data_IF_985637328246
#
_entry.id   IF_985637328246
#
_cell.length_a   1.000
_cell.length_b   1.000
_cell.length_c   1.000
_cell.angle_alpha   90.00
_cell.angle_beta   90.00
_cell.angle_gamma   90.00
#
_symmetry.space_group_name_H-M   'P 1'
#
loop_
_entity.id
_entity.type
_entity.pdbx_description
1 polymer ?
#
# COMPACT_ATOMS: atom_id res chain seq x y z
N UNK A 1 -16.74 1.80 -0.06
CA UNK A 1 -17.10 3.30 1.12
C UNK A 1 -16.28 4.44 1.59
N UNK A 2 -14.89 3.76 1.21
CA UNK A 2 -14.17 5.07 1.29
C UNK A 2 -14.22 5.92 -0.09
N UNK A 3 -14.55 5.74 -0.97
CA UNK A 3 -14.75 6.74 -1.95
C UNK A 3 -16.04 7.70 -1.82
N UNK A 4 -17.42 6.73 -1.08
CA UNK A 4 -18.42 8.05 -0.95
C UNK A 4 -18.32 8.75 -0.31
N UNK A 5 -16.98 8.80 1.13
CA UNK A 5 -16.81 9.43 2.52
C UNK A 5 -15.95 10.45 1.90
N UNK A 6 -14.98 10.41 0.62
CA UNK A 6 -14.27 11.23 -0.30
C UNK A 6 -15.04 12.40 -0.73
N UNK A 7 -15.92 11.66 -1.51
CA UNK A 7 -17.15 12.41 -2.77
C UNK A 7 -18.05 13.55 -1.36
N UNK A 8 -18.14 13.05 -0.08
CA UNK A 8 -18.84 13.34 0.74
C UNK A 8 -17.83 14.76 1.32
N UNK A 9 -16.98 14.62 1.70
CA UNK A 9 -15.72 15.36 2.61
C UNK A 9 -15.65 16.48 1.16
N UNK A 10 -15.39 15.88 -0.16
CA UNK A 10 -15.29 17.29 -1.44
C UNK A 10 -16.66 17.88 -1.65
N UNK A 11 -17.57 17.43 -1.45
CA UNK A 11 -19.12 18.26 -2.07
C UNK A 11 -19.07 19.16 -0.32
N UNK A 12 -18.74 18.63 0.91
CA UNK A 12 -18.92 19.30 2.25
C UNK A 12 -18.17 20.60 1.51
N UNK A 13 -16.70 20.37 1.75
CA UNK A 13 -15.67 21.10 1.26
C UNK A 13 -16.16 22.86 0.38
N UNK A 14 -17.02 22.50 -0.54
CA UNK A 14 -17.51 22.99 -1.72
C UNK A 14 -18.58 23.98 -1.05
N UNK A 15 -19.23 22.95 -0.29
CA UNK A 15 -19.67 24.07 0.41
C UNK A 15 -20.03 25.19 1.47
N UNK A 16 -19.02 24.67 2.06
CA UNK A 16 -18.29 25.66 2.79
C UNK A 16 -17.40 26.55 2.23
N UNK A 17 -16.60 26.48 1.13
CA UNK A 17 -16.23 27.29 0.53
C UNK A 17 -17.27 28.33 -0.26
N UNK A 18 -17.91 27.92 -0.66
CA UNK A 18 -19.20 28.73 -1.17
C UNK A 18 -19.41 29.42 -0.61
N UNK A 19 -20.64 29.03 0.97
CA UNK A 19 -20.59 29.66 1.67
C UNK A 19 -19.47 31.14 2.76
N UNK A 20 -18.43 31.02 2.28
CA UNK A 20 -17.25 31.77 3.34
C UNK A 20 -17.42 32.65 1.94
N UNK A 21 -17.02 32.47 0.59
CA UNK A 21 -16.91 33.83 -0.59
C UNK A 21 -18.36 34.53 -0.63
N UNK A 22 -19.21 33.60 -0.58
CA UNK A 22 -20.43 34.36 -0.66
C UNK A 22 -20.41 35.58 1.10
N UNK A 23 -20.27 34.79 2.00
CA UNK A 23 -20.12 35.92 3.25
C UNK A 23 -19.34 37.19 2.55
N UNK A 24 -18.07 36.54 2.23
CA UNK A 24 -17.24 37.92 2.56
C UNK A 24 -17.78 38.69 1.25
N UNK A 25 -18.13 38.31 0.01
CA UNK A 25 -19.03 39.48 -0.79
C UNK A 25 -20.06 39.99 -0.03
N UNK A 26 -20.55 39.77 0.48
CA UNK A 26 -21.58 40.31 1.46
C UNK A 26 -21.33 41.41 2.46
N UNK A 27 -19.71 41.43 3.08
CA UNK A 27 -19.46 42.10 4.19
C UNK A 27 -18.82 43.24 3.40
N UNK A 28 -18.35 43.29 1.92
CA UNK A 28 -17.89 44.72 1.25
C UNK A 28 -19.06 44.66 0.35
N UNK A 29 -20.32 45.45 0.08
CA UNK A 29 -21.04 45.60 -0.98
C UNK A 29 -20.50 46.36 -2.14
N UNK A 30 -20.01 45.62 -2.91
CA UNK A 30 -19.86 45.96 -4.59
C UNK A 30 -20.87 46.63 -5.47
N UNK A 31 -21.28 47.92 -5.93
CA UNK A 31 -22.35 47.57 -7.00
C UNK A 31 -21.51 46.51 -8.27
N UNK A 32 -20.60 46.23 -8.23
CA UNK A 32 -20.65 44.83 -9.53
C UNK A 32 -20.26 43.82 -8.55
N UNK A 33 -21.43 43.49 -8.64
CA UNK A 33 -21.66 42.27 -7.44
C UNK A 33 -22.07 40.71 -8.58
N UNK A 34 -21.42 40.00 -8.96
CA UNK A 34 -21.37 39.27 -9.85
C UNK A 34 -22.33 38.25 -9.26
N UNK A 35 -21.95 37.86 -8.00
CA UNK A 35 -22.34 36.91 -6.84
C UNK A 35 -23.80 36.92 -6.52
N UNK A 36 -24.72 37.62 -7.33
CA UNK A 36 -26.23 37.96 -6.83
C UNK A 36 -26.94 36.89 -6.59
N UNK A 37 -26.77 36.06 -6.74
CA UNK A 37 -27.66 34.33 -6.30
C UNK A 37 -26.52 33.54 -5.62
N UNK A 38 -27.08 32.54 -4.71
CA UNK A 38 -26.38 31.51 -3.73
C UNK A 38 -25.94 30.47 -5.00
N UNK A 39 -26.79 30.08 -5.84
CA UNK A 39 -26.15 29.00 -6.92
C UNK A 39 -24.91 29.41 -7.80
N UNK A 40 -24.95 31.48 -8.52
CA UNK A 40 -23.82 31.11 -8.29
C UNK A 40 -22.05 30.69 -7.92
N UNK A 41 -21.99 31.98 -6.55
CA UNK A 41 -21.12 31.24 -5.40
C UNK A 41 -21.40 29.46 -5.18
N UNK A 42 -22.06 28.79 -5.39
CA UNK A 42 -21.90 27.64 -5.58
C UNK A 42 -20.90 27.24 -6.78
N UNK A 43 -21.61 27.48 -7.99
CA UNK A 43 -21.00 27.30 -9.35
C UNK A 43 -19.34 27.51 -9.57
N UNK A 44 -19.17 28.54 -8.86
CA UNK A 44 -17.84 29.50 -8.63
C UNK A 44 -16.78 28.66 -7.77
N UNK A 45 -17.24 27.77 -6.46
CA UNK A 45 -16.67 27.14 -5.45
C UNK A 45 -16.73 25.73 -6.39
N UNK A 46 -17.40 25.32 -7.40
CA UNK A 46 -17.48 24.10 -7.64
C UNK A 46 -16.23 24.08 -8.59
N UNK A 47 -16.15 25.20 -9.33
CA UNK A 47 -14.82 25.08 -10.24
C UNK A 47 -13.75 25.51 -9.63
N UNK A 48 -13.84 26.38 -8.86
CA UNK A 48 -12.53 26.66 -8.28
C UNK A 48 -11.42 25.48 -7.13
N UNK A 49 -12.60 24.44 -6.52
CA UNK A 49 -12.37 23.83 -6.11
C UNK A 49 -12.17 22.30 -6.78
N UNK A 50 -12.31 22.15 -7.59
CA UNK A 50 -12.24 21.18 -9.01
C UNK A 50 -11.33 21.32 -10.00
N UNK A 51 -10.06 22.47 -9.55
CA UNK A 51 -9.02 23.30 -10.37
C UNK A 51 -9.29 23.82 -11.71
N UNK A 52 -11.01 23.45 -12.07
CA UNK A 52 -11.11 24.12 -13.79
C UNK A 52 -10.68 25.54 -13.84
N UNK A 53 -11.41 26.67 -13.14
CA UNK A 53 -10.93 28.04 -12.70
C UNK A 53 -11.25 28.32 -13.71
N UNK A 54 -13.07 28.34 -14.95
CA UNK A 54 -13.07 29.00 -15.92
C UNK A 54 -12.77 30.60 -15.82
N UNK A 55 -12.84 31.32 -14.58
CA UNK A 55 -12.41 32.76 -14.68
C UNK A 55 -13.31 33.55 -15.06
N UNK A 56 -14.62 33.18 -15.42
CA UNK A 56 -15.66 33.89 -15.62
C UNK A 56 -16.59 34.42 -14.61
N UNK A 57 -16.37 34.08 -13.56
CA UNK A 57 -16.95 34.69 -11.67
C UNK A 57 -15.54 35.12 -11.03
N UNK A 58 -15.15 35.75 -10.15
CA UNK A 58 -14.33 35.68 -9.39
C UNK A 58 -14.56 36.85 -8.36
N UNK A 59 -14.60 36.68 -6.90
CA UNK A 59 -14.72 37.46 -5.57
C UNK A 59 -13.36 38.94 -5.63
N UNK A 60 -14.61 39.89 -5.75
CA UNK A 60 -13.78 41.13 -6.17
C UNK A 60 -13.59 41.52 -5.10
N UNK A 61 -13.54 41.44 -3.97
CA UNK A 61 -13.56 41.79 -2.42
C UNK A 61 -12.18 41.05 -1.71
N UNK A 62 -11.13 41.61 -0.87
CA UNK A 62 -9.75 41.34 -0.24
C UNK A 62 -9.99 40.10 0.48
N UNK A 63 -11.41 39.84 1.16
CA UNK A 63 -11.27 38.97 1.93
C UNK A 63 -11.79 37.83 1.26
N UNK A 64 -12.48 37.97 0.03
CA UNK A 64 -13.02 37.10 -0.93
C UNK A 64 -11.59 36.00 -1.80
N UNK A 65 -10.91 37.45 -2.00
CA UNK A 65 -9.22 36.96 -2.98
C UNK A 65 -8.67 35.91 -1.81
N UNK A 66 -8.56 36.00 -0.13
CA UNK A 66 -8.10 35.57 0.30
C UNK A 66 -8.55 34.06 0.51
N UNK A 67 -9.71 33.85 0.41
CA UNK A 67 -10.56 32.97 0.93
C UNK A 67 -10.79 32.10 -0.69
N UNK A 68 -10.67 32.66 -1.93
CA UNK A 68 -10.33 31.92 -2.99
C UNK A 68 -9.03 31.61 -3.31
N UNK A 69 -7.74 32.18 -2.85
CA UNK A 69 -6.48 31.40 -2.63
C UNK A 69 -6.25 30.29 -1.80
N UNK A 70 -7.19 30.18 -0.71
CA UNK A 70 -7.29 28.93 0.38
C UNK A 70 -8.16 28.07 -0.34
N UNK A 71 -9.10 28.42 -0.76
CA UNK A 71 -9.99 27.14 -1.89
C UNK A 71 -9.56 26.73 -2.98
N UNK A 72 -8.51 27.22 -3.87
CA UNK A 72 -7.60 26.54 -4.54
C UNK A 72 -6.95 25.79 -3.91
N UNK A 73 -5.51 26.31 -3.06
CA UNK A 73 -5.26 25.26 -2.34
C UNK A 73 -5.32 23.68 -1.78
N UNK A 74 -6.92 24.27 -1.06
CA UNK A 74 -7.29 23.33 -0.38
C UNK A 74 -8.32 22.04 -1.18
N UNK A 75 -8.36 22.72 -2.52
CA UNK A 75 -9.12 21.92 -3.77
C UNK A 75 -7.97 20.82 -4.20
N UNK A 76 -6.51 21.19 -4.66
CA UNK A 76 -5.44 20.96 -4.48
C UNK A 76 -5.37 19.44 -3.96
N UNK A 77 -5.18 19.56 -2.13
CA UNK A 77 -5.10 18.77 -1.79
C UNK A 77 -6.04 18.19 -1.55
N UNK A 78 -7.40 18.54 -1.72
CA UNK A 78 -8.52 17.54 -1.54
C UNK A 78 -8.77 16.16 -3.08
N UNK A 79 -7.51 16.64 -3.98
CA UNK A 79 -7.71 16.01 -5.29
C UNK A 79 -6.39 15.17 -5.13
N UNK A 80 -5.33 15.55 -4.47
CA UNK A 80 -4.35 14.57 -4.14
C UNK A 80 -4.40 13.66 -2.91
N UNK A 81 -4.60 13.65 -1.97
CA UNK A 81 -5.50 12.05 -1.24
C UNK A 81 -6.33 11.21 -1.60
N UNK A 82 -6.83 11.40 -2.70
CA UNK A 82 -8.19 10.43 -3.45
C UNK A 82 -7.38 9.42 -4.31
N UNK A 83 -7.11 10.49 -5.30
CA UNK A 83 -5.92 9.69 -6.30
C UNK A 83 -5.11 8.62 -6.08
N UNK A 84 -4.16 8.74 -4.88
CA UNK A 84 -3.15 7.48 -4.82
C UNK A 84 -4.25 6.33 -3.35
N UNK A 85 -5.71 6.92 -3.03
CA UNK A 85 -6.01 5.78 -2.16
C UNK A 85 -6.85 4.89 -2.89
N UNK A 86 -7.90 5.33 -4.29
CA UNK A 86 -8.53 4.93 -5.13
C UNK A 86 -7.38 3.68 -5.97
N UNK A 87 -6.09 4.51 -6.60
CA UNK A 87 -5.41 3.43 -7.16
C UNK A 87 -5.15 2.53 -6.15
N UNK A 88 -4.96 2.27 -4.85
CA UNK A 88 -3.89 1.42 -3.78
C UNK A 88 -5.08 0.24 -3.61
N UNK A 89 -6.84 0.91 -3.71
CA UNK A 89 -8.31 -0.02 -3.72
C UNK A 89 -8.20 -0.43 -4.81
N UNK A 90 -7.22 -0.32 -6.18
CA UNK A 90 -7.60 -1.16 -7.34
C UNK A 90 -6.52 -1.74 -7.28
N UNK A 91 -5.18 -1.36 -6.45
CA UNK A 91 -4.35 -2.68 -6.60
C UNK A 91 -4.36 -3.91 -5.41
N UNK A 92 -4.99 -3.56 -4.53
CA UNK A 92 -5.31 -4.18 -3.63
C UNK A 92 -6.46 -5.31 -4.32
N UNK A 93 -6.98 -4.94 -5.12
CA UNK A 93 -7.99 -6.03 -6.17
C UNK A 93 -7.26 -6.86 -6.62
N UNK A 94 -6.40 -5.99 -7.52
CA UNK A 94 -5.92 -6.42 -8.76
C UNK A 94 -4.83 -7.81 -7.63
N UNK A 95 -4.01 -7.18 -7.42
CA UNK A 95 -2.83 -7.98 -5.86
C UNK A 95 -3.77 -9.20 -5.88
N UNK A 96 -5.40 -9.61 -5.24
CA UNK A 96 -6.29 -10.36 -5.00
C UNK A 96 -6.24 -11.54 -6.24
N UNK A 97 -6.37 -11.15 -7.23
CA UNK A 97 -6.16 -12.03 -8.52
C UNK A 97 -4.65 -12.94 -9.29
N UNK A 98 -4.26 -11.50 -8.95
CA UNK A 98 -2.42 -12.03 -9.36
C UNK A 98 -2.02 -12.90 -8.58
N UNK A 99 -2.23 -12.79 -7.01
CA UNK A 99 -1.49 -13.43 -5.55
C UNK A 99 -2.25 -14.98 -5.95
N UNK A 100 -3.47 -14.78 -7.00
CA UNK A 100 -3.53 -17.11 -6.70
C UNK A 100 -3.17 -16.98 -7.90
N UNK A 101 -2.92 -16.25 -8.74
CA UNK A 101 -2.05 -17.10 -9.85
C UNK A 101 -0.35 -16.75 -9.53
N UNK A 102 0.36 -16.80 -8.92
CA UNK A 102 1.43 -16.57 -8.53
C UNK A 102 2.09 -17.70 -7.38
N UNK A 103 0.31 -18.49 -6.87
CA UNK A 103 0.55 -19.77 -5.97
C UNK A 103 1.39 -20.34 -6.54
N UNK A 104 2.47 -21.09 -6.22
CA UNK A 104 3.43 -22.34 -6.87
C UNK A 104 2.94 -23.72 -6.91
N UNK A 105 2.78 -23.85 -8.32
CA UNK A 105 2.07 -25.58 -8.00
C UNK A 105 2.38 -25.81 -7.42
N UNK A 106 2.05 -26.73 -6.34
CA UNK A 106 2.73 -27.87 -5.28
C UNK A 106 3.05 -28.53 -6.03
N UNK A 107 4.59 -28.89 -6.12
CA UNK A 107 5.32 -30.09 -6.78
C UNK A 107 4.96 -31.19 -5.85
N UNK A 108 4.13 -31.90 -6.82
CA UNK A 108 3.46 -33.44 -6.19
C UNK A 108 5.25 -34.13 -5.56
N UNK A 109 5.59 -33.93 -4.56
CA UNK A 109 7.08 -34.84 -4.29
C UNK A 109 6.29 -36.26 -4.25
N UNK A 110 5.94 -36.73 -5.57
CA UNK A 110 6.23 -38.44 -5.81
C UNK A 110 7.30 -38.84 -4.22
N UNK A 111 6.58 -39.33 -3.51
CA UNK A 111 7.21 -40.18 -2.56
C UNK A 111 7.75 -41.12 -2.85
N UNK A 112 9.38 -41.43 -3.31
CA UNK A 112 10.04 -42.76 -3.87
C UNK A 112 8.81 -43.72 -3.15
N UNK A 113 8.24 -44.14 -4.14
CA UNK A 113 8.15 -45.55 -3.40
C UNK A 113 8.88 -46.46 -3.09
N UNK A 114 8.86 -46.49 -1.34
CA UNK A 114 10.04 -47.78 -0.79
C UNK A 114 9.70 -49.09 -1.32
N UNK A 115 10.20 -49.38 -2.63
CA UNK A 115 9.96 -51.13 -2.48
C UNK A 115 10.41 -51.76 -1.36
N UNK A 116 9.58 -52.33 -0.72
CA UNK A 116 9.58 -53.34 0.29
C UNK A 116 9.87 -54.65 -0.72
N UNK A 117 10.79 -55.08 -0.58
CA UNK A 117 11.66 -56.29 -1.12
C UNK A 117 10.85 -57.42 -0.40
N UNK A 118 9.65 -57.42 -0.50
CA UNK A 118 9.31 -58.75 -0.10
C UNK A 118 9.86 -60.50 -0.67
N UNK A 119 11.31 -60.64 0.05
CA UNK A 119 11.70 -61.77 0.23
C UNK A 119 10.39 -63.15 0.34
N UNK A 120 10.83 -64.47 -0.38
CA UNK A 120 9.58 -65.15 -0.43
C UNK A 120 9.97 -65.56 0.97
N UNK A 121 9.03 -66.44 1.73
CA UNK A 121 8.64 -66.65 2.65
C UNK A 121 9.51 -67.95 3.68
N UNK A 122 10.04 -67.34 4.92
CA UNK A 122 11.37 -68.25 5.60
C UNK A 122 10.27 -68.76 6.29
N UNK A 123 10.51 -70.61 6.60
CA UNK A 123 9.43 -70.91 7.44
C UNK A 123 10.15 -71.27 8.78
N UNK A 124 9.69 -71.41 9.70
CA UNK A 124 9.31 -71.40 11.40
C UNK A 124 10.81 -72.25 12.32
N UNK A 125 11.70 -71.28 12.83
CA UNK A 125 12.97 -72.35 13.15
C UNK A 125 12.56 -72.80 14.67
N UNK A 126 13.76 -73.32 15.32
CA UNK A 126 14.02 -73.38 16.07
C UNK A 126 14.63 -72.82 17.07
N UNK A 127 13.72 -72.62 18.64
CA UNK A 127 14.76 -71.58 19.99
C UNK A 127 16.12 -72.24 20.23
N UNK A 128 16.48 -71.25 20.95
CA UNK A 128 17.07 -71.80 22.21
C UNK A 128 18.72 -70.66 22.16
N UNK A 129 18.86 -69.95 23.61
CA UNK A 129 19.50 -69.49 24.50
C UNK A 129 20.40 -68.33 24.31
N UNK A 130 20.27 -67.94 25.36
CA UNK A 130 21.11 -66.29 25.59
C UNK A 130 22.99 -66.70 26.28
N UNK A 131 23.46 -66.07 26.32
CA UNK A 131 23.51 -64.54 26.99
C UNK A 131 24.55 -63.56 26.37
N UNK A 132 24.55 -62.42 27.08
CA UNK A 132 25.24 -61.61 26.76
C UNK A 132 26.83 -61.35 26.52
N UNK A 133 27.77 -60.89 25.93
CA UNK A 133 28.92 -60.41 25.97
C UNK A 133 29.61 -59.16 25.65
N UNK A 134 29.34 -58.27 26.59
CA UNK A 134 30.79 -57.09 26.84
C UNK A 134 31.69 -56.56 25.96
N UNK A 135 31.79 -55.35 25.80
CA UNK A 135 33.25 -54.51 26.00
C UNK A 135 34.56 -54.71 25.43
N UNK A 136 34.84 -52.79 25.50
CA UNK A 136 35.92 -52.38 24.94
C UNK A 136 35.93 -52.21 23.23
N UNK A 137 35.83 -50.99 22.83
CA UNK A 137 37.00 -49.68 23.94
C UNK A 137 38.11 -49.49 22.36
N UNK A 138 38.08 -48.53 21.64
CA UNK A 138 39.12 -47.47 22.00
C UNK A 138 39.23 -46.31 20.76
N UNK A 139 39.24 -44.92 21.42
CA UNK A 139 39.47 -43.56 20.13
C UNK A 139 40.55 -43.78 19.75
N UNK A 140 41.24 -42.72 19.24
CA UNK A 140 40.81 -41.25 19.07
C UNK A 140 40.79 -41.06 17.38
N UNK A 141 40.50 -39.47 17.10
CA UNK A 141 40.45 -38.28 16.80
C UNK A 141 39.85 -36.87 16.21
N UNK A 142 39.68 -35.84 16.77
CA UNK A 142 39.32 -34.67 16.51
C UNK A 142 39.62 -34.10 15.07
N UNK A 143 39.05 -33.83 14.27
CA UNK A 143 39.54 -33.35 12.82
C UNK A 143 38.99 -31.83 12.69
N UNK A 144 39.31 -31.11 13.00
CA UNK A 144 39.23 -29.58 12.86
C UNK A 144 37.87 -28.82 11.60
N UNK A 145 37.31 -28.62 12.43
CA UNK A 145 36.44 -27.11 11.71
C UNK A 145 37.31 -26.17 10.94
N UNK A 146 36.48 -26.09 9.49
CA UNK A 146 37.09 -24.72 9.15
C UNK A 146 35.57 -23.98 8.81
N UNK A 147 35.61 -22.88 9.37
CA UNK A 147 34.97 -22.21 9.40
C UNK A 147 35.09 -21.21 7.49
N UNK A 148 33.54 -21.82 6.90
CA UNK A 148 33.48 -21.33 5.52
C UNK A 148 33.15 -19.71 5.71
N UNK A 149 33.96 -18.94 5.70
CA UNK A 149 33.84 -17.27 5.43
C UNK A 149 32.41 -16.63 4.53
N UNK A 150 31.82 -16.16 5.42
CA UNK A 150 30.72 -15.40 4.89
C UNK A 150 31.50 -14.11 4.52
N UNK A 151 31.36 -13.66 2.94
CA UNK A 151 31.59 -12.60 2.79
C UNK A 151 30.76 -11.64 2.99
N UNK A 152 31.37 -10.19 3.42
CA UNK A 152 30.99 -9.27 4.22
C UNK A 152 29.95 -8.37 3.22
N UNK A 153 29.19 -7.05 3.67
CA UNK A 153 28.51 -6.11 2.69
C UNK A 153 29.11 -5.27 2.31
N UNK A 154 29.05 -4.88 1.03
CA UNK A 154 29.31 -3.54 0.31
C UNK A 154 28.77 -2.42 0.60
N UNK A 155 29.03 -1.59 1.41
CA UNK A 155 29.14 -0.36 1.53
C UNK A 155 30.60 0.36 1.55
N UNK A 156 30.63 1.84 0.99
CA UNK A 156 31.78 2.79 0.97
C UNK A 156 31.92 3.43 -0.41
N UNK A 157 31.84 4.49 -1.04
CA UNK A 157 31.61 5.76 -0.29
C UNK A 157 31.44 6.97 -1.30
N UNK A 158 31.27 8.21 -1.01
CA UNK A 158 31.67 9.29 -2.01
C UNK A 158 32.90 9.78 -2.04
N UNK A 159 33.17 10.53 -2.93
CA UNK A 159 34.90 10.99 -2.76
C UNK A 159 34.81 12.12 -4.08
N UNK A 160 35.30 13.05 -3.66
CA UNK A 160 35.50 13.98 -4.36
C UNK A 160 36.55 14.02 -5.26
N UNK A 161 36.90 14.64 -6.76
CA UNK A 161 38.17 15.86 -7.39
C UNK A 161 37.75 15.53 -8.56
N UNK A 162 37.63 17.04 -9.18
CA UNK A 162 38.11 17.86 -10.05
C UNK A 162 37.72 19.22 -10.10
#
# INVERSE_FOLDING_TARGET
KELTLLVFFLVLGIVIFASLVYYAERIQANPHNDFNSIPLGLWWALVTMTTVGYGDMAPKTYVGMFVGALCALAGVLTIALPVPVIVSNFAMYYSHTQARAKLPKKRRRVLPVEHVRVGPPQPPGPKRGGPNANNRGSGPKMGKLVAGTFPPPSHISPMLSS
#
